data_IF_830562918146
#
_entry.id   IF_830562918146
#
_cell.length_a   1.000
_cell.length_b   1.000
_cell.length_c   1.000
_cell.angle_alpha   90.00
_cell.angle_beta   90.00
_cell.angle_gamma   90.00
#
_symmetry.space_group_name_H-M   'P 1'
#
loop_
_entity.id
_entity.type
_entity.pdbx_description
1 polymer ?
#
# COMPACT_ATOMS: atom_id res chain seq x y z
N UNK A 1 -41.50 11.00 -41.84
CA UNK A 1 -39.75 10.92 -41.68
C UNK A 1 -39.55 11.42 -40.15
N UNK A 2 -39.42 10.32 -39.13
CA UNK A 2 -39.65 10.60 -37.59
C UNK A 2 -37.74 9.63 -37.97
N UNK A 3 -36.93 10.76 -37.67
CA UNK A 3 -35.67 10.57 -36.51
C UNK A 3 -35.50 9.94 -35.64
N UNK A 4 -35.32 8.73 -35.28
CA UNK A 4 -34.62 8.28 -33.96
C UNK A 4 -33.69 9.10 -33.42
N UNK A 5 -33.71 9.53 -32.27
CA UNK A 5 -32.78 10.19 -31.44
C UNK A 5 -31.96 9.16 -30.93
N UNK A 6 -30.95 9.23 -30.95
CA UNK A 6 -29.83 8.73 -30.61
C UNK A 6 -29.20 9.45 -29.42
N UNK A 7 -29.89 9.22 -28.16
CA UNK A 7 -28.96 9.50 -26.80
C UNK A 7 -28.00 8.00 -26.97
N UNK A 8 -26.77 8.92 -27.54
CA UNK A 8 -25.68 8.57 -26.79
C UNK A 8 -25.96 9.38 -25.10
N UNK A 9 -25.96 8.02 -24.57
CA UNK A 9 -25.48 8.47 -22.93
C UNK A 9 -23.54 8.49 -22.75
N UNK A 10 -23.64 9.68 -22.94
CA UNK A 10 -22.30 9.97 -22.43
C UNK A 10 -21.84 9.78 -21.01
N UNK A 11 -21.12 8.38 -20.92
CA UNK A 11 -20.47 7.74 -19.90
C UNK A 11 -19.50 8.87 -19.31
N UNK A 12 -19.78 9.47 -18.07
CA UNK A 12 -19.13 10.40 -17.65
C UNK A 12 -17.35 9.52 -17.45
N UNK A 13 -16.90 9.83 -18.46
CA UNK A 13 -15.38 9.16 -18.20
C UNK A 13 -14.69 9.20 -17.21
N UNK A 14 -14.58 10.41 -16.65
CA UNK A 14 -13.94 10.93 -15.30
C UNK A 14 -14.73 10.36 -14.46
N UNK A 15 -15.31 10.25 -14.62
CA UNK A 15 -16.26 9.83 -13.09
C UNK A 15 -15.64 8.02 -12.73
N UNK A 16 -15.61 7.10 -13.52
CA UNK A 16 -15.10 6.04 -14.15
C UNK A 16 -13.82 6.06 -13.71
N UNK A 17 -13.09 6.66 -14.25
CA UNK A 17 -11.39 7.09 -14.10
C UNK A 17 -11.40 7.22 -12.38
N UNK A 18 -11.77 8.55 -11.72
CA UNK A 18 -11.77 8.59 -10.23
C UNK A 18 -11.88 7.49 -9.80
N UNK A 19 -12.91 7.05 -10.07
CA UNK A 19 -13.38 5.69 -8.87
C UNK A 19 -12.36 4.04 -8.79
N UNK A 20 -11.53 4.07 -10.04
CA UNK A 20 -10.65 3.06 -10.53
C UNK A 20 -9.55 3.44 -9.77
N UNK A 21 -8.91 5.14 -10.18
CA UNK A 21 -7.99 5.38 -8.95
C UNK A 21 -8.27 5.38 -7.70
N UNK A 22 -9.09 5.73 -6.85
CA UNK A 22 -9.96 5.24 -5.30
C UNK A 22 -9.41 3.76 -5.10
N UNK A 23 -10.13 3.13 -5.82
CA UNK A 23 -9.98 1.30 -5.60
C UNK A 23 -8.41 1.12 -5.87
N UNK A 24 -7.99 1.83 -6.44
CA UNK A 24 -6.21 1.34 -6.62
C UNK A 24 -5.50 1.78 -5.90
N UNK A 25 -5.64 3.47 -5.20
CA UNK A 25 -5.11 3.57 -4.05
C UNK A 25 -5.22 2.94 -2.77
N UNK A 26 -6.72 2.70 -2.64
CA UNK A 26 -7.27 1.83 -1.28
C UNK A 26 -6.56 0.70 -0.89
N UNK A 27 -6.58 0.06 -2.37
CA UNK A 27 -5.66 -1.50 -2.18
C UNK A 27 -4.24 -1.48 -1.85
N UNK A 28 -3.35 -0.91 -2.57
CA UNK A 28 -2.11 -0.33 -2.32
C UNK A 28 -1.82 -0.10 -0.57
N UNK A 29 -2.88 0.66 0.00
CA UNK A 29 -2.86 1.21 1.24
C UNK A 29 -2.60 0.15 2.60
N UNK A 30 -2.74 -0.89 1.91
CA UNK A 30 -2.23 -1.99 2.53
C UNK A 30 -0.62 -2.03 3.22
N UNK A 31 -0.03 -1.53 2.00
CA UNK A 31 1.62 -1.85 2.32
C UNK A 31 2.29 -0.07 2.47
N UNK A 32 1.07 0.95 2.89
CA UNK A 32 1.61 2.10 3.77
C UNK A 32 2.41 2.11 4.56
N UNK A 33 2.69 1.13 5.73
CA UNK A 33 3.51 1.40 7.03
C UNK A 33 4.88 0.11 6.68
N UNK A 34 5.36 -0.17 5.62
CA UNK A 34 6.18 -0.81 5.44
C UNK A 34 6.78 -0.49 4.14
N UNK A 35 8.43 -0.39 3.85
CA UNK A 35 9.30 -0.81 3.20
C UNK A 35 9.22 -1.68 2.12
N UNK A 36 8.52 -3.14 2.49
CA UNK A 36 8.84 -3.91 1.90
C UNK A 36 7.30 -4.58 2.10
N UNK A 37 6.75 -4.63 1.57
CA UNK A 37 4.97 -5.29 1.62
C UNK A 37 5.13 -6.64 0.35
N UNK A 38 4.90 -7.87 1.22
CA UNK A 38 5.24 -9.26 -0.26
C UNK A 38 4.90 -10.65 0.59
N UNK A 39 5.29 -11.84 -0.52
CA UNK A 39 5.08 -13.17 -0.11
C UNK A 39 6.33 -13.20 0.52
N UNK A 40 7.59 -12.77 -0.34
CA UNK A 40 8.70 -13.77 -0.34
C UNK A 40 9.84 -12.27 -0.37
N UNK A 41 10.97 -12.88 0.69
CA UNK A 41 11.96 -11.48 0.48
C UNK A 41 12.94 -12.12 0.79
N UNK A 42 13.88 -12.32 -0.48
CA UNK A 42 14.88 -12.88 -0.49
C UNK A 42 16.45 -11.72 -0.27
N UNK A 43 17.46 -12.51 -0.09
CA UNK A 43 19.25 -11.31 -0.06
C UNK A 43 19.95 -12.32 -0.24
N UNK A 44 20.85 -12.16 -1.94
CA UNK A 44 21.63 -12.60 -2.03
C UNK A 44 23.44 -12.47 -1.85
N UNK A 45 23.37 -10.71 -1.16
CA UNK A 45 24.97 -10.85 -0.41
C UNK A 45 24.52 -9.83 0.50
N UNK A 46 24.63 -10.82 1.68
CA UNK A 46 25.21 -10.41 3.48
C UNK A 46 26.05 -8.97 3.42
N UNK A 47 25.75 -8.91 4.42
CA UNK A 47 27.21 -7.62 4.72
C UNK A 47 26.36 -6.68 5.68
N UNK A 48 27.01 -5.49 5.65
CA UNK A 48 26.31 -4.22 6.65
C UNK A 48 25.18 -3.29 5.77
N UNK A 49 24.69 -4.14 4.64
CA UNK A 49 23.62 -4.11 4.05
C UNK A 49 22.03 -3.71 4.92
N UNK A 50 21.45 -2.89 5.04
CA UNK A 50 20.33 -2.68 5.75
C UNK A 50 18.72 -2.74 5.06
N UNK A 51 17.96 -2.83 5.88
CA UNK A 51 16.27 -2.53 5.34
C UNK A 51 16.02 -1.00 6.27
N UNK A 52 16.17 0.06 6.48
CA UNK A 52 15.45 1.06 6.97
C UNK A 52 13.59 1.24 6.62
N UNK A 53 13.40 0.95 7.93
CA UNK A 53 12.31 0.96 7.92
C UNK A 53 11.48 -0.95 8.67
N UNK A 54 9.81 -0.61 7.53
CA UNK A 54 8.97 -1.97 8.59
C UNK A 54 8.94 -2.96 7.05
N UNK A 55 8.88 -3.98 7.93
CA UNK A 55 8.09 -5.44 6.66
C UNK A 55 7.16 -5.92 6.81
N UNK A 56 6.45 -6.28 5.92
CA UNK A 56 5.50 -7.50 5.81
C UNK A 56 5.39 -8.10 4.84
N UNK A 57 5.89 -9.67 5.20
CA UNK A 57 6.06 -11.00 4.15
C UNK A 57 5.95 -12.18 4.62
N UNK A 58 5.28 -12.97 3.91
CA UNK A 58 5.07 -14.08 4.68
C UNK A 58 5.81 -15.23 4.53
N UNK A 59 7.18 -15.12 3.85
CA UNK A 59 8.43 -15.65 4.08
C UNK A 59 9.61 -14.88 3.66
N UNK A 60 10.81 -15.20 4.92
CA UNK A 60 11.98 -14.33 4.16
C UNK A 60 12.81 -15.83 3.92
N UNK A 61 13.78 -15.57 2.95
CA UNK A 61 14.51 -16.81 2.71
C UNK A 61 16.06 -15.72 2.39
N UNK A 62 17.24 -16.87 2.86
CA UNK A 62 18.78 -16.92 2.55
C UNK A 62 18.66 -15.10 3.34
N UNK A 63 17.76 -14.50 4.01
CA UNK A 63 18.44 -13.08 4.11
C UNK A 63 19.42 -13.13 5.42
N UNK A 64 20.45 -12.15 5.00
CA UNK A 64 21.85 -11.65 6.06
C UNK A 64 21.82 -10.37 6.32
N UNK A 65 20.75 -9.88 7.12
CA UNK A 65 20.67 -7.96 6.85
C UNK A 65 19.91 -7.70 7.80
N UNK A 66 20.05 -6.36 8.51
CA UNK A 66 20.03 -5.97 9.44
C UNK A 66 18.59 -5.10 9.06
N UNK A 67 17.47 -5.42 9.89
CA UNK A 67 16.40 -4.37 9.88
C UNK A 67 16.63 -2.89 10.96
N UNK A 68 16.92 -2.09 10.71
CA UNK A 68 17.06 -0.53 10.76
C UNK A 68 15.95 0.42 10.62
N UNK A 69 14.88 0.64 12.09
CA UNK A 69 13.54 1.64 12.03
C UNK A 69 14.21 2.58 13.44
N UNK A 70 15.23 3.26 12.64
CA UNK A 70 15.83 4.41 13.83
C UNK A 70 15.37 5.90 14.03
N UNK A 71 14.27 6.04 12.97
CA UNK A 71 13.64 7.20 13.13
C UNK A 71 12.56 7.25 13.07
N UNK A 72 12.02 6.58 12.31
CA UNK A 72 10.52 6.52 11.78
C UNK A 72 9.71 6.12 12.82
N UNK A 73 10.41 5.25 14.24
CA UNK A 73 9.80 4.69 15.11
C UNK A 73 9.76 5.80 16.19
N UNK A 74 9.85 6.77 16.17
CA UNK A 74 9.70 8.02 17.74
C UNK A 74 8.18 8.32 17.40
N UNK A 75 7.38 7.64 18.56
CA UNK A 75 5.48 8.10 19.39
C UNK A 75 5.57 9.21 18.75
N UNK A 76 6.26 10.25 19.20
CA UNK A 76 6.16 11.56 19.35
C UNK A 76 6.41 12.78 18.24
N UNK A 77 7.32 12.10 17.50
CA UNK A 77 7.64 12.86 16.14
C UNK A 77 6.50 13.47 15.47
N UNK A 78 6.96 15.22 15.02
CA UNK A 78 5.71 15.47 14.61
C UNK A 78 6.32 15.22 12.98
N UNK A 79 5.76 14.55 11.86
CA UNK A 79 5.86 14.54 10.59
C UNK A 79 5.85 15.65 10.03
N UNK A 80 6.58 16.33 9.01
CA UNK A 80 6.91 17.49 8.10
C UNK A 80 5.65 17.67 7.60
N UNK A 81 4.69 16.97 7.73
CA UNK A 81 3.02 17.31 7.07
C UNK A 81 2.19 17.61 8.43
N UNK A 82 3.15 17.56 9.23
CA UNK A 82 1.62 18.55 10.82
C UNK A 82 1.39 17.46 11.35
N UNK A 83 1.63 16.07 10.89
CA UNK A 83 1.28 14.63 11.46
C UNK A 83 1.73 14.20 12.86
N UNK A 84 1.03 13.40 13.68
CA UNK A 84 1.64 13.27 14.87
C UNK A 84 1.80 11.72 14.57
N UNK A 85 3.64 10.96 14.49
CA UNK A 85 3.74 9.95 14.25
C UNK A 85 3.23 9.09 15.83
N UNK A 86 2.08 8.87 15.69
CA UNK A 86 1.57 8.07 16.50
C UNK A 86 1.08 6.60 16.16
N UNK A 87 1.22 6.43 14.76
CA UNK A 87 0.68 5.05 14.33
C UNK A 87 2.06 4.38 15.11
N UNK A 88 1.70 2.99 15.20
CA UNK A 88 2.47 1.92 15.56
C UNK A 88 3.40 1.68 14.32
N UNK A 89 4.86 1.19 14.67
CA UNK A 89 5.74 0.80 13.36
C UNK A 89 6.11 -0.33 13.75
N UNK A 90 5.94 -1.37 12.69
CA UNK A 90 6.34 -2.65 13.49
C UNK A 90 6.59 -3.67 11.45
N UNK A 91 7.47 -4.48 12.44
CA UNK A 91 7.35 -5.47 11.05
C UNK A 91 6.95 -6.74 11.88
N UNK A 92 6.26 -7.71 10.33
CA UNK A 92 6.02 -8.92 10.33
C UNK A 92 6.29 -9.65 9.58
N UNK A 93 6.86 -10.78 9.92
CA UNK A 93 7.61 -11.99 9.09
C UNK A 93 7.22 -13.31 9.57
N UNK A 94 6.24 -14.09 8.92
CA UNK A 94 5.58 -15.26 8.93
C UNK A 94 6.63 -16.67 8.92
N UNK A 95 6.91 -16.40 8.31
CA UNK A 95 8.05 -17.72 8.59
C UNK A 95 9.43 -17.02 7.83
N UNK A 96 10.37 -18.12 7.81
CA UNK A 96 12.03 -18.14 7.61
C UNK A 96 12.57 -19.83 7.11
N UNK A 97 12.24 -19.85 5.99
CA UNK A 97 12.28 -20.57 5.11
C UNK A 97 13.23 -20.70 3.61
N UNK A 98 14.56 -22.11 4.21
CA UNK A 98 15.61 -22.46 3.60
C UNK A 98 15.14 -22.56 2.25
N UNK A 99 14.22 -21.80 1.24
CA UNK A 99 13.43 -22.37 -0.13
C UNK A 99 14.77 -23.36 -1.15
N UNK A 100 15.72 -22.40 -1.12
CA UNK A 100 16.57 -22.98 -1.75
C UNK A 100 17.45 -23.92 -1.45
N UNK A 101 17.41 -24.18 -0.34
CA UNK A 101 18.26 -25.98 0.04
C UNK A 101 19.96 -25.03 0.47
N UNK A 102 20.38 -23.78 0.96
CA UNK A 102 21.32 -23.26 0.77
C UNK A 102 22.06 -23.35 2.29
N UNK A 103 21.11 -23.79 3.38
CA UNK A 103 21.14 -23.88 4.97
C UNK A 103 21.15 -22.27 5.58
N UNK A 104 20.45 -21.35 4.46
CA UNK A 104 20.32 -20.43 5.29
C UNK A 104 18.73 -20.14 5.40
N UNK A 105 18.67 -20.13 6.84
CA UNK A 105 17.14 -19.73 7.22
C UNK A 105 16.82 -18.35 6.89
N UNK A 106 15.75 -18.11 7.51
CA UNK A 106 14.91 -16.33 7.27
C UNK A 106 15.58 -16.03 8.99
N UNK A 107 16.92 -15.84 8.71
CA UNK A 107 17.70 -15.27 9.98
C UNK A 107 18.47 -13.56 9.62
N UNK A 108 17.55 -12.32 10.26
CA UNK A 108 18.39 -11.40 10.21
C UNK A 108 19.45 -11.38 11.02
N UNK A 109 20.42 -10.58 10.46
CA UNK A 109 21.58 -10.52 11.20
C UNK A 109 21.58 -9.55 12.77
N UNK A 110 20.68 -8.66 12.36
CA UNK A 110 20.55 -7.71 13.45
C UNK A 110 19.12 -6.63 13.75
N UNK A 111 19.00 -6.50 14.58
CA UNK A 111 17.69 -5.47 14.27
C UNK A 111 18.15 -4.00 15.52
N UNK A 112 17.60 -2.90 15.17
CA UNK A 112 17.94 -2.06 16.25
C UNK A 112 16.92 -0.56 15.82
N UNK A 113 17.53 0.33 16.61
CA UNK A 113 16.80 1.15 16.74
C UNK A 113 15.23 0.83 17.88
N UNK A 114 14.43 1.13 17.87
CA UNK A 114 13.09 0.81 18.23
C UNK A 114 12.01 0.20 17.43
N UNK A 115 12.94 -0.82 16.28
CA UNK A 115 12.46 -1.86 15.84
C UNK A 115 11.32 -3.51 16.30
N UNK A 116 10.30 -3.43 16.19
CA UNK A 116 9.42 -4.38 17.00
C UNK A 116 9.20 -5.37 15.39
N UNK A 117 9.91 -6.36 15.90
CA UNK A 117 9.84 -7.73 14.64
C UNK A 117 8.44 -8.26 15.51
N UNK A 118 7.68 -9.36 15.05
CA UNK A 118 6.97 -9.55 15.07
C UNK A 118 7.24 -11.25 14.48
N UNK A 119 7.03 -12.16 14.86
CA UNK A 119 7.11 -13.69 14.33
C UNK A 119 6.51 -14.61 14.85
N UNK A 120 6.01 -16.05 13.99
CA UNK A 120 5.44 -16.95 14.67
C UNK A 120 6.64 -17.59 15.31
N UNK A 121 6.27 -18.53 16.60
CA UNK A 121 6.46 -19.28 17.93
C UNK A 121 7.45 -20.40 16.73
N UNK A 122 6.88 -21.02 16.26
CA UNK A 122 7.37 -22.33 15.65
C UNK A 122 7.69 -21.93 14.03
N UNK A 123 8.06 -20.71 13.54
CA UNK A 123 8.49 -20.31 12.53
C UNK A 123 9.77 -20.73 12.45
N UNK A 124 10.82 -20.43 11.52
CA UNK A 124 12.08 -20.70 11.33
C UNK A 124 12.76 -19.14 10.97
N UNK A 125 12.06 -17.86 11.05
CA UNK A 125 12.43 -16.71 11.22
C UNK A 125 13.10 -16.00 12.56
N UNK A 126 14.29 -15.46 12.40
CA UNK A 126 14.96 -15.30 13.62
C UNK A 126 16.19 -13.99 13.67
N UNK A 127 16.49 -13.45 14.67
CA UNK A 127 17.46 -12.44 14.33
C UNK A 127 18.58 -13.25 15.36
N UNK A 128 19.87 -12.89 14.99
CA UNK A 128 20.94 -13.18 15.16
C UNK A 128 21.22 -12.46 16.48
N UNK A 129 20.92 -10.81 16.52
CA UNK A 129 21.86 -9.59 17.41
C UNK A 129 20.47 -9.09 16.95
N UNK A 130 20.09 -8.66 18.84
CA UNK A 130 18.99 -7.43 19.41
C UNK A 130 19.65 -6.25 19.67
N UNK A 131 19.38 -4.55 19.17
CA UNK A 131 20.08 -3.65 19.95
C UNK A 131 19.33 -2.61 19.82
N UNK A 132 19.89 -1.91 21.04
CA UNK A 132 18.95 -0.92 21.07
C UNK A 132 17.77 -1.07 22.05
N UNK A 133 16.31 -0.40 21.83
CA UNK A 133 14.84 -1.22 22.29
C UNK A 133 14.54 -1.43 21.27
N UNK A 134 14.85 -2.55 20.58
CA UNK A 134 14.53 -3.11 19.59
C UNK A 134 13.89 -4.54 20.22
N UNK A 135 13.01 -5.21 19.87
CA UNK A 135 12.09 -6.15 20.34
C UNK A 135 11.94 -7.21 19.52
N UNK A 136 11.61 -8.29 19.66
CA UNK A 136 11.66 -9.62 18.69
C UNK A 136 10.15 -10.58 19.48
N UNK A 137 9.51 -10.41 19.20
CA UNK A 137 8.16 -11.48 19.67
C UNK A 137 7.53 -12.21 19.20
N UNK A 138 7.51 -13.56 19.99
CA UNK A 138 7.00 -14.28 18.98
C UNK A 138 5.39 -14.71 19.52
N UNK A 139 4.57 -14.94 18.77
CA UNK A 139 3.20 -15.35 18.61
C UNK A 139 2.87 -16.53 18.64
N UNK A 140 1.96 -17.23 19.13
CA UNK A 140 1.53 -18.54 18.74
C UNK A 140 0.70 -18.64 17.35
N UNK A 141 0.00 -17.92 17.23
CA UNK A 141 -0.63 -18.10 15.80
C UNK A 141 -0.62 -16.60 14.81
N UNK A 142 0.51 -16.48 13.88
CA UNK A 142 0.83 -15.41 13.26
C UNK A 142 -0.36 -14.83 12.30
N UNK A 143 -1.07 -15.50 12.21
CA UNK A 143 -2.09 -15.28 11.29
C UNK A 143 -3.60 -14.41 12.04
N UNK A 144 -3.36 -14.74 13.36
CA UNK A 144 -4.25 -13.74 14.65
C UNK A 144 -4.36 -12.70 14.80
N UNK A 145 -5.04 -11.62 14.31
CA UNK A 145 -4.45 -10.09 13.82
C UNK A 145 -4.80 -9.42 15.18
N UNK A 146 -5.65 -10.55 16.58
CA UNK A 146 -6.04 -9.75 17.63
C UNK A 146 -4.59 -10.31 18.26
N UNK A 147 -3.86 -11.32 18.32
CA UNK A 147 -2.88 -11.63 18.88
C UNK A 147 -1.62 -10.69 18.69
N UNK A 148 -1.31 -10.78 17.18
CA UNK A 148 -0.32 -9.57 16.92
C UNK A 148 -0.62 -7.74 17.34
N UNK A 149 -2.17 -7.54 17.51
CA UNK A 149 -2.10 -6.80 18.06
C UNK A 149 -1.98 -5.91 19.30
N UNK A 150 -2.03 -6.87 20.25
CA UNK A 150 -1.92 -7.36 21.58
C UNK A 150 0.05 -7.57 21.60
N UNK A 151 0.63 -8.06 21.00
CA UNK A 151 1.80 -8.62 20.91
C UNK A 151 2.35 -7.20 20.61
N UNK A 152 1.93 -6.26 19.14
CA UNK A 152 2.68 -4.78 19.59
C UNK A 152 2.21 -4.07 20.71
N UNK A 153 0.95 -3.87 21.49
CA UNK A 153 1.08 -3.06 22.13
C UNK A 153 1.75 -2.83 23.26
N UNK A 154 1.67 -4.45 23.91
CA UNK A 154 3.09 -4.67 24.89
C UNK A 154 4.00 -4.13 24.48
N UNK A 155 5.19 -4.43 23.04
CA UNK A 155 6.16 -3.96 22.51
C UNK A 155 6.25 -2.66 23.00
N UNK A 156 5.45 -2.25 22.68
CA UNK A 156 5.28 -0.29 22.52
C UNK A 156 5.54 -0.02 24.28
N UNK A 157 4.89 -0.67 25.16
CA UNK A 157 4.16 -0.28 26.66
C UNK A 157 5.96 -0.89 27.20
N UNK A 158 6.37 -1.63 26.85
CA UNK A 158 8.04 -2.05 27.35
C UNK A 158 8.66 -0.80 26.54
N UNK A 159 8.36 0.19 25.57
CA UNK A 159 8.98 1.27 25.13
C UNK A 159 8.90 2.00 25.65
N UNK A 160 8.00 2.17 26.47
CA UNK A 160 7.29 3.56 27.43
C UNK A 160 6.37 4.35 26.86
N UNK A 161 5.53 3.61 25.73
CA UNK A 161 4.30 4.24 25.36
C UNK A 161 3.23 2.85 25.66
N UNK A 162 2.45 4.26 25.72
CA UNK A 162 1.00 3.19 25.66
C UNK A 162 0.11 3.58 25.27
N UNK A 163 -0.47 2.59 24.55
CA UNK A 163 -1.87 2.81 23.09
C UNK A 163 -2.92 3.38 23.95
N UNK A 164 -3.75 3.87 23.19
CA UNK A 164 -5.09 4.65 24.03
C UNK A 164 -6.13 3.32 23.10
N UNK A 165 -7.18 3.28 23.72
CA UNK A 165 -8.03 2.03 23.12
C UNK A 165 -8.58 2.39 22.06
N UNK A 166 -8.80 3.99 21.29
CA UNK A 166 -8.49 4.26 19.73
C UNK A 166 -7.34 3.33 18.78
N UNK A 167 -6.36 3.52 19.31
CA UNK A 167 -5.43 3.62 18.49
C UNK A 167 -5.12 2.07 19.00
N UNK A 168 -5.41 1.31 19.84
CA UNK A 168 -5.70 -0.29 19.33
C UNK A 168 -7.16 -1.08 18.77
N UNK A 169 -7.45 -0.36 18.46
CA UNK A 169 -8.96 -0.44 17.75
C UNK A 169 -8.14 -0.25 16.35
N UNK A 170 -7.38 0.76 15.69
CA UNK A 170 -7.20 1.26 14.88
C UNK A 170 -6.01 0.07 14.73
N UNK A 171 -4.81 -0.28 15.39
CA UNK A 171 -4.17 -0.94 15.24
C UNK A 171 -4.94 -2.60 14.80
N UNK A 172 -5.63 -3.09 15.39
CA UNK A 172 -6.48 -4.49 14.71
C UNK A 172 -6.75 -3.96 13.56
N UNK A 173 -7.44 -3.15 13.29
CA UNK A 173 -8.15 -2.61 11.96
C UNK A 173 -7.41 -2.85 10.83
N UNK A 174 -5.88 -2.20 10.89
CA UNK A 174 -4.53 -2.26 10.08
C UNK A 174 -4.34 -3.15 9.63
N UNK A 175 -4.15 -4.30 10.70
CA UNK A 175 -3.25 -5.67 10.80
C UNK A 175 -4.42 -6.57 10.28
N UNK A 176 -5.82 -6.75 10.55
CA UNK A 176 -6.58 -7.39 9.96
C UNK A 176 -6.53 -6.88 8.26
N UNK A 177 -6.56 -5.87 7.85
CA UNK A 177 -6.58 -5.65 6.10
C UNK A 177 -5.17 -6.00 6.28
N UNK A 178 -3.89 -6.09 6.82
CA UNK A 178 -2.74 -5.93 6.00
C UNK A 178 -2.51 -7.62 6.21
N UNK A 179 -2.83 -8.82 7.00
CA UNK A 179 -2.26 -10.10 7.16
C UNK A 179 -2.33 -10.75 5.60
N UNK A 180 -3.23 -10.65 5.45
CA UNK A 180 -3.39 -11.49 3.65
C UNK A 180 -2.76 -11.03 2.65
N UNK A 181 -1.62 -11.61 2.81
CA UNK A 181 -0.37 -10.64 1.41
C UNK A 181 -1.64 -11.20 0.23
N UNK A 182 -1.57 -12.45 0.41
CA UNK A 182 -2.03 -13.14 -1.02
C UNK A 182 -3.00 -12.78 -1.44
N UNK A 183 -3.83 -12.32 -0.88
CA UNK A 183 -5.48 -11.58 -1.57
C UNK A 183 -5.45 -10.23 -1.97
N UNK A 184 -4.56 -9.42 -0.89
CA UNK A 184 -3.99 -7.86 -1.24
C UNK A 184 -3.17 -7.74 -2.36
N UNK A 185 -2.10 -8.45 -2.67
CA UNK A 185 -1.53 -8.71 -3.84
C UNK A 185 -2.35 -9.11 -5.02
N UNK A 186 -3.32 -10.20 -4.79
CA UNK A 186 -4.47 -10.63 -6.32
C UNK A 186 -5.39 -8.84 -6.52
N UNK A 187 -5.64 -8.05 -5.41
CA UNK A 187 -6.90 -7.18 -5.33
C UNK A 187 -5.66 -5.97 -6.18
N UNK A 188 -4.23 -5.41 -5.91
CA UNK A 188 -3.80 -4.24 -6.62
C UNK A 188 -3.28 -4.80 -7.60
N UNK A 189 -2.92 -6.04 -7.75
CA UNK A 189 -2.68 -6.46 -9.48
C UNK A 189 -4.42 -6.05 -10.29
N UNK A 190 -4.89 -6.59 -9.76
CA UNK A 190 -6.60 -6.24 -10.44
C UNK A 190 -7.28 -5.22 -10.80
N UNK A 191 -6.79 -4.44 -9.37
CA UNK A 191 -7.29 -2.98 -9.83
C UNK A 191 -6.17 -2.04 -10.35
N UNK A 192 -4.86 -2.70 -10.02
CA UNK A 192 -3.95 -1.58 -11.22
C UNK A 192 -3.71 -2.10 -12.35
N UNK A 193 -4.27 -3.12 -12.84
CA UNK A 193 -4.19 -3.28 -13.81
C UNK A 193 -5.69 -2.45 -14.83
N UNK A 194 -6.87 -2.74 -14.09
CA UNK A 194 -8.12 -1.99 -14.17
C UNK A 194 -7.78 -0.65 -14.37
N UNK A 195 -6.92 0.11 -13.68
CA UNK A 195 -6.73 1.54 -14.06
C UNK A 195 -5.83 1.76 -15.08
N UNK A 196 -4.38 0.75 -15.43
CA UNK A 196 -3.71 0.92 -16.62
C UNK A 196 -4.43 0.48 -17.93
N UNK A 197 -5.80 0.01 -18.35
CA UNK A 197 -6.43 -0.35 -19.05
C UNK A 197 -7.28 1.21 -19.37
N UNK A 198 -8.15 1.45 -18.19
CA UNK A 198 -8.94 2.58 -18.48
C UNK A 198 -7.94 4.08 -18.74
N UNK A 199 -6.74 4.01 -19.02
CA UNK A 199 -6.14 5.51 -19.91
C UNK A 199 -5.94 5.09 -20.88
N UNK A 200 -7.04 5.82 -21.50
CA UNK A 200 -6.63 6.15 -22.78
C UNK A 200 -6.14 7.67 -23.43
N UNK A 201 -5.70 8.44 -22.89
CA UNK A 201 -4.85 9.00 -23.42
C UNK A 201 -3.97 8.57 -24.64
N UNK A 202 -3.92 9.44 -25.66
CA UNK A 202 -2.96 9.31 -27.13
C UNK A 202 -1.99 10.10 -26.55
N UNK A 203 -1.42 10.15 -25.62
CA UNK A 203 0.13 10.89 -24.75
C UNK A 203 0.67 9.96 -23.83
N UNK A 204 1.74 9.26 -24.11
CA UNK A 204 2.63 8.06 -23.69
C UNK A 204 4.16 8.60 -23.36
N UNK A 205 4.37 7.76 -22.36
CA UNK A 205 5.87 7.61 -21.98
C UNK A 205 6.26 9.42 -21.79
N UNK A 206 7.73 9.66 -22.54
CA UNK A 206 7.98 10.81 -22.75
C UNK A 206 7.25 12.39 -22.31
N UNK A 207 6.42 12.11 -23.50
CA UNK A 207 5.59 13.76 -23.83
C UNK A 207 4.72 13.41 -22.59
N UNK A 208 3.82 12.10 -22.27
CA UNK A 208 3.13 12.39 -21.07
C UNK A 208 3.65 12.81 -19.64
N UNK A 209 4.71 12.61 -19.02
CA UNK A 209 5.36 12.82 -18.36
C UNK A 209 6.00 14.48 -18.62
N UNK A 210 6.65 15.02 -19.65
CA UNK A 210 6.03 16.23 -19.81
C UNK A 210 5.21 17.37 -19.78
N UNK A 211 3.90 16.68 -19.97
CA UNK A 211 3.01 17.05 -20.16
C UNK A 211 2.61 17.31 -19.05
N UNK A 212 2.24 16.60 -18.14
CA UNK A 212 2.04 16.57 -16.26
C UNK A 212 3.07 17.18 -15.76
N UNK A 213 4.23 17.75 -15.88
CA UNK A 213 5.09 18.74 -14.93
C UNK A 213 4.51 20.07 -15.50
N UNK A 214 4.36 20.33 -17.10
CA UNK A 214 3.91 21.46 -17.16
C UNK A 214 2.82 22.10 -16.80
N UNK A 215 1.80 21.45 -16.83
CA UNK A 215 0.25 21.70 -15.83
C UNK A 215 0.16 21.47 -14.66
N UNK A 216 1.49 21.07 -14.14
CA UNK A 216 1.76 20.96 -12.53
C UNK A 216 2.47 22.72 -12.42
N UNK A 217 3.09 23.18 -13.20
CA UNK A 217 4.16 24.28 -13.44
C UNK A 217 3.12 25.12 -13.65
N UNK A 218 2.01 25.24 -14.36
CA UNK A 218 1.19 26.11 -14.95
C UNK A 218 -0.37 25.98 -13.98
N UNK A 219 -0.41 25.52 -12.91
CA UNK A 219 -1.60 25.39 -12.12
C UNK A 219 -2.66 24.45 -12.72
N UNK A 220 -2.50 23.89 -13.79
CA UNK A 220 -3.44 23.48 -14.99
C UNK A 220 -4.10 22.20 -13.57
N UNK A 221 -2.91 21.46 -12.63
CA UNK A 221 -3.35 20.26 -12.21
C UNK A 221 -3.83 20.97 -10.47
N UNK A 222 -4.86 20.68 -9.90
CA UNK A 222 -4.93 20.89 -8.79
C UNK A 222 -4.03 20.55 -7.52
N UNK A 223 -4.02 21.26 -6.28
CA UNK A 223 -2.72 21.12 -5.41
C UNK A 223 -3.15 19.66 -4.95
N UNK A 224 -2.55 18.75 -4.19
CA UNK A 224 -3.15 17.15 -3.92
C UNK A 224 -3.74 16.70 -4.79
N UNK A 225 -4.32 17.20 -5.94
CA UNK A 225 -4.95 16.13 -6.72
C UNK A 225 -3.92 14.91 -7.43
N UNK A 226 -5.22 13.89 -8.64
CA UNK A 226 -4.21 12.87 -9.16
C UNK A 226 -3.82 12.78 -9.84
N UNK A 227 -3.15 12.09 -10.91
CA UNK A 227 -2.85 12.07 -11.99
C UNK A 227 -2.44 11.12 -12.29
N UNK A 228 -3.07 10.44 -13.95
CA UNK A 228 -2.31 8.91 -14.35
C UNK A 228 -1.88 9.12 -15.53
N UNK A 229 -0.81 8.83 -15.73
CA UNK A 229 -0.04 8.98 -17.16
C UNK A 229 0.47 7.10 -17.88
N UNK A 230 0.77 6.75 -18.96
CA UNK A 230 1.04 5.52 -19.21
C UNK A 230 2.35 5.48 -19.87
N UNK A 231 3.24 4.93 -19.66
CA UNK A 231 4.68 4.71 -19.95
C UNK A 231 4.75 3.60 -20.68
N UNK A 232 6.30 3.09 -21.86
CA UNK A 232 6.53 2.47 -21.89
C UNK A 232 7.91 1.21 -21.20
N UNK A 233 7.79 0.25 -20.96
CA UNK A 233 8.96 -0.26 -20.49
C UNK A 233 10.00 0.37 -20.93
N UNK A 234 10.07 0.86 -22.12
CA UNK A 234 11.72 1.19 -22.92
C UNK A 234 12.04 2.85 -22.27
N UNK A 235 10.84 3.68 -21.36
CA UNK A 235 11.01 5.10 -20.74
C UNK A 235 11.90 4.75 -19.97
N UNK A 236 11.55 4.07 -19.11
CA UNK A 236 12.53 4.06 -17.94
C UNK A 236 13.99 3.20 -18.20
N UNK A 237 14.23 3.11 -19.16
CA UNK A 237 16.20 3.35 -19.73
C UNK A 237 16.22 4.43 -20.30
N UNK A 238 15.18 5.54 -20.71
CA UNK A 238 15.72 6.30 -20.90
C UNK A 238 16.39 7.59 -20.66
N UNK A 239 17.53 8.25 -20.65
CA UNK A 239 18.09 9.48 -19.75
C UNK A 239 17.33 10.40 -19.87
N UNK A 240 16.98 10.56 -20.51
CA UNK A 240 16.04 11.80 -20.81
C UNK A 240 14.48 12.07 -20.42
N UNK A 241 14.08 10.85 -20.21
CA UNK A 241 12.87 10.36 -18.96
C UNK A 241 13.08 10.38 -17.86
N UNK A 242 14.53 9.92 -17.07
CA UNK A 242 14.88 10.51 -15.77
C UNK A 242 15.34 11.58 -15.89
N UNK A 243 15.82 12.56 -16.55
CA UNK A 243 16.46 14.05 -16.33
C UNK A 243 14.93 14.74 -15.82
N UNK A 244 13.91 14.32 -16.26
CA UNK A 244 11.99 15.05 -16.17
C UNK A 244 12.25 15.30 -14.65
N UNK A 245 12.46 13.88 -13.84
CA UNK A 245 12.10 14.18 -12.43
C UNK A 245 13.55 15.13 -11.73
N UNK A 246 14.14 15.24 -11.97
CA UNK A 246 15.45 15.25 -11.49
C UNK A 246 16.22 16.45 -11.76
N UNK A 247 16.42 16.76 -12.84
CA UNK A 247 17.23 18.12 -13.53
C UNK A 247 16.41 19.45 -13.56
N UNK A 248 17.52 20.33 -12.83
CA UNK A 248 17.23 21.04 -12.53
C UNK A 248 16.13 21.98 -11.94
N UNK A 249 15.91 23.14 -11.99
CA UNK A 249 14.89 24.06 -11.38
C UNK A 249 13.40 23.55 -11.88
N UNK A 250 13.62 23.38 -13.29
CA UNK A 250 11.95 22.87 -13.97
C UNK A 250 11.67 21.45 -14.10
N UNK A 251 12.58 20.65 -13.07
CA UNK A 251 12.53 19.08 -12.46
C UNK A 251 11.24 18.96 -12.45
N UNK A 252 10.28 18.06 -11.98
CA UNK A 252 9.04 17.25 -11.75
C UNK A 252 8.85 17.81 -10.30
N UNK A 253 10.24 16.56 -9.54
CA UNK A 253 10.08 16.76 -8.07
C UNK A 253 10.33 18.25 -7.57
N UNK A 254 11.02 18.87 -7.76
CA UNK A 254 11.34 20.44 -7.73
C UNK A 254 10.18 21.13 -7.91
N UNK A 255 9.02 21.08 -8.78
CA UNK A 255 7.91 21.97 -9.16
C UNK A 255 6.90 21.64 -8.22
N UNK A 256 6.73 20.04 -8.32
CA UNK A 256 5.57 18.93 -7.55
C UNK A 256 5.21 19.23 -6.12
N UNK A 257 7.19 19.50 -5.08
CA UNK A 257 7.08 19.59 -4.00
C UNK A 257 6.30 20.31 -3.08
N UNK A 258 5.65 21.52 -3.34
CA UNK A 258 5.02 22.06 -2.64
C UNK A 258 3.24 22.04 -3.22
N UNK A 259 3.00 21.47 -4.50
CA UNK A 259 1.57 20.97 -4.75
C UNK A 259 1.65 19.59 -4.62
N UNK A 260 2.42 18.84 -4.21
CA UNK A 260 1.75 17.41 -3.79
C UNK A 260 1.01 16.89 -4.47
N UNK A 261 0.88 16.93 -6.00
CA UNK A 261 0.32 15.82 -6.98
C UNK A 261 0.55 14.76 -6.81
N UNK A 262 -0.52 13.38 -6.82
CA UNK A 262 -0.26 12.29 -6.90
C UNK A 262 0.04 12.16 -8.27
N UNK A 263 1.02 11.36 -9.04
CA UNK A 263 1.22 10.72 -9.52
C UNK A 263 1.35 8.99 -10.31
N UNK A 264 0.29 8.54 -10.65
CA UNK A 264 0.36 7.55 -11.20
C UNK A 264 1.05 6.88 -12.14
N UNK A 265 1.98 6.16 -12.49
CA UNK A 265 3.00 5.82 -13.73
C UNK A 265 2.49 4.61 -13.90
N UNK A 266 1.40 4.37 -15.39
CA UNK A 266 1.16 2.85 -15.71
C UNK A 266 2.02 2.34 -16.57
N UNK A 267 2.71 0.64 -15.89
CA UNK A 267 4.01 1.25 -16.49
C UNK A 267 3.46 -0.21 -18.16
N UNK A 268 3.34 0.13 -19.40
CA UNK A 268 2.87 -0.43 -20.47
C UNK A 268 3.95 -2.00 -19.82
N UNK A 269 3.30 -2.93 -20.04
CA UNK A 269 4.22 -4.46 -20.36
C UNK A 269 4.19 -4.76 -21.39
N UNK A 270 4.90 -5.57 -22.16
CA UNK A 270 4.62 -6.62 -23.20
C UNK A 270 4.33 -8.42 -22.59
N UNK A 271 5.19 -8.64 -23.26
CA UNK A 271 4.68 -10.63 -22.33
C UNK A 271 5.33 -10.55 -21.08
N UNK A 272 5.22 -11.79 -20.17
CA UNK A 272 5.54 -11.31 -19.00
C UNK A 272 6.92 -12.26 -18.92
N UNK A 273 7.74 -12.36 -19.47
CA UNK A 273 9.19 -13.06 -19.70
C UNK A 273 10.27 -11.73 -19.68
N UNK A 274 9.31 -10.43 -20.23
CA UNK A 274 9.99 -9.10 -20.84
C UNK A 274 10.90 -9.00 -18.95
N UNK A 275 12.21 -8.61 -18.98
CA UNK A 275 12.51 -8.04 -17.77
C UNK A 275 12.35 -6.46 -17.92
N UNK A 276 11.56 -5.73 -17.04
CA UNK A 276 11.69 -4.58 -17.00
C UNK A 276 12.63 -3.66 -15.90
N UNK A 277 13.44 -2.80 -16.49
CA UNK A 277 14.40 -2.03 -15.99
C UNK A 277 14.24 -0.18 -15.67
N UNK A 278 15.00 -0.28 -14.71
CA UNK A 278 15.41 1.13 -14.13
C UNK A 278 16.72 1.11 -14.13
N UNK A 279 17.55 1.29 -15.29
CA UNK A 279 19.12 1.84 -15.45
C UNK A 279 19.40 3.56 -15.15
N UNK A 280 18.50 4.40 -14.99
CA UNK A 280 18.74 5.68 -14.51
C UNK A 280 18.01 6.12 -13.41
N UNK A 281 19.12 7.28 -12.65
CA UNK A 281 18.66 7.45 -11.23
C UNK A 281 17.56 8.15 -11.35
N UNK A 282 16.56 8.10 -10.58
CA UNK A 282 15.17 8.81 -10.79
C UNK A 282 15.05 8.88 -8.98
N UNK A 283 15.89 9.41 -8.17
CA UNK A 283 15.80 10.08 -6.62
C UNK A 283 16.23 11.46 -6.76
N UNK A 284 15.83 11.63 -5.61
CA UNK A 284 16.71 13.48 -5.36
C UNK A 284 16.12 13.46 -3.87
N UNK A 285 16.79 12.99 -2.83
CA UNK A 285 17.65 13.02 -1.47
C UNK A 285 17.20 14.51 -0.92
N UNK A 286 17.01 15.07 -1.24
CA UNK A 286 16.15 16.84 -0.82
C UNK A 286 14.88 16.44 -1.07
N UNK A 287 14.07 15.82 -1.43
CA UNK A 287 12.39 15.85 -1.90
C UNK A 287 12.01 14.41 -1.31
N UNK A 288 12.39 13.63 -0.29
CA UNK A 288 12.65 12.47 -0.01
C UNK A 288 11.03 12.41 0.49
N UNK A 289 10.21 13.21 1.25
CA UNK A 289 9.08 13.22 1.59
C UNK A 289 7.65 13.47 0.66
N UNK A 290 8.41 13.68 -0.37
CA UNK A 290 7.34 13.62 -2.19
C UNK A 290 7.26 12.48 -2.77
N UNK A 291 8.60 11.45 -2.41
CA UNK A 291 8.37 10.04 -2.83
C UNK A 291 7.11 9.32 -2.76
N UNK A 292 6.54 9.39 -2.28
CA UNK A 292 5.06 8.51 -2.10
C UNK A 292 4.14 9.28 -3.10
N UNK A 293 4.26 10.56 -3.73
CA UNK A 293 3.58 10.83 -4.53
C UNK A 293 3.90 10.67 -5.95
N UNK A 294 4.97 9.32 -6.09
CA UNK A 294 5.31 8.99 -7.42
C UNK A 294 4.85 7.10 -7.07
N UNK A 295 3.84 6.78 -8.07
CA UNK A 295 3.48 5.30 -7.63
C UNK A 295 3.80 4.71 -9.07
N UNK A 296 4.42 3.94 -8.91
CA UNK A 296 4.78 2.92 -10.56
C UNK A 296 4.20 1.93 -10.31
N UNK A 297 3.28 1.71 -11.50
CA UNK A 297 2.19 0.99 -11.34
C UNK A 297 2.31 -0.25 -12.28
N UNK A 298 3.03 -1.29 -11.99
CA UNK A 298 3.40 -2.36 -13.01
C UNK A 298 1.43 -3.58 -13.22
N UNK A 299 0.60 -3.02 -12.99
CA UNK A 299 -0.72 -3.80 -13.17
C UNK A 299 -0.52 -5.09 -12.92
N UNK A 300 -0.90 -6.37 -13.73
CA UNK A 300 -1.23 -7.81 -13.66
C UNK A 300 0.40 -8.32 -14.16
N UNK A 301 1.40 -7.54 -14.10
CA UNK A 301 2.47 -7.89 -15.03
C UNK A 301 3.34 -9.27 -14.09
N UNK A 302 3.97 -10.06 -14.24
CA UNK A 302 3.91 -11.51 -13.73
C UNK A 302 5.37 -11.40 -13.59
N UNK A 303 5.82 -10.90 -14.80
CA UNK A 303 7.64 -10.79 -14.67
C UNK A 303 8.66 -9.73 -13.46
N UNK A 304 10.04 -9.60 -14.25
CA UNK A 304 10.74 -9.36 -13.24
C UNK A 304 10.99 -7.30 -13.04
N UNK A 305 10.92 -6.85 -12.62
CA UNK A 305 10.98 -5.25 -12.07
C UNK A 305 12.62 -5.05 -11.70
N UNK A 306 13.94 -4.78 -12.45
CA UNK A 306 14.86 -4.33 -11.92
C UNK A 306 15.13 -2.86 -11.82
N UNK A 307 15.51 -2.90 -10.34
CA UNK A 307 15.71 -1.80 -9.78
C UNK A 307 17.57 -1.63 -9.48
N UNK A 308 18.29 -0.91 -10.92
CA UNK A 308 20.40 -0.55 -11.09
C UNK A 308 20.85 0.73 -10.76
N UNK A 309 19.76 1.30 -10.26
CA UNK A 309 20.06 2.75 -9.91
C UNK A 309 19.13 3.44 -8.99
N UNK A 310 19.65 4.84 -8.10
CA UNK A 310 18.62 5.05 -7.17
C UNK A 310 17.67 5.63 -7.63
N UNK A 311 16.34 4.78 -7.16
CA UNK A 311 15.46 5.68 -7.34
C UNK A 311 14.36 5.60 -5.88
N UNK A 312 13.21 6.45 -6.37
CA UNK A 312 12.22 6.80 -5.48
C UNK A 312 10.99 6.63 -6.00
N UNK A 313 10.10 6.88 -4.83
CA UNK A 313 8.62 6.37 -4.83
C UNK A 313 8.07 4.82 -4.29
N UNK A 314 6.79 4.59 -4.73
CA UNK A 314 6.33 3.34 -4.43
C UNK A 314 6.40 2.46 -5.89
N UNK A 315 6.98 1.15 -5.87
CA UNK A 315 7.18 0.18 -6.64
C UNK A 315 6.18 -0.91 -6.91
N UNK A 316 4.70 -1.07 -7.09
CA UNK A 316 3.87 -1.65 -6.79
C UNK A 316 4.35 -3.05 -8.58
N UNK A 317 4.67 -3.96 -7.89
CA UNK A 317 4.70 -4.96 -9.12
C UNK A 317 4.09 -6.27 -8.44
N UNK A 318 2.62 -5.99 -8.02
CA UNK A 318 1.79 -7.31 -7.22
C UNK A 318 2.12 -8.81 -7.66
N UNK A 319 2.22 -9.02 -8.85
CA UNK A 319 2.46 -10.60 -9.52
C UNK A 319 3.66 -10.95 -9.69
N UNK A 320 4.48 -10.21 -9.60
CA UNK A 320 5.92 -10.05 -9.98
C UNK A 320 6.85 -9.89 -9.29
N UNK A 321 8.22 -10.03 -9.31
CA UNK A 321 9.50 -9.79 -8.93
C UNK A 321 9.71 -8.70 -8.66
N UNK A 322 10.00 -7.58 -7.79
CA UNK A 322 11.28 -6.97 -7.61
C UNK A 322 13.04 -6.82 -7.18
N UNK A 323 13.87 -7.06 -7.86
CA UNK A 323 15.33 -6.78 -7.95
C UNK A 323 15.40 -5.61 -7.76
N UNK A 324 15.87 -5.58 -6.43
CA UNK A 324 16.95 -4.11 -6.13
C UNK A 324 18.14 -4.17 -6.18
N UNK A 325 19.08 -3.84 -7.05
CA UNK A 325 20.64 -3.76 -6.94
C UNK A 325 21.36 -2.29 -6.38
N UNK A 326 20.92 -1.47 -6.54
CA UNK A 326 20.94 -0.04 -5.66
C UNK A 326 20.81 0.53 -4.39
N UNK A 327 21.16 0.96 -3.86
CA UNK A 327 20.30 2.02 -2.87
C UNK A 327 19.53 2.75 -3.12
N UNK A 328 18.07 2.93 -2.42
CA UNK A 328 17.24 3.45 -3.06
C UNK A 328 16.19 4.34 -1.68
N UNK A 329 15.28 5.10 -2.25
CA UNK A 329 13.99 5.37 -1.16
C UNK A 329 12.59 5.02 -1.72
N UNK A 330 12.47 4.02 -1.19
CA UNK A 330 11.39 2.96 -2.27
C UNK A 330 10.45 2.35 -1.09
N UNK A 331 9.20 2.17 -1.63
CA UNK A 331 8.24 1.54 -0.62
C UNK A 331 8.02 0.38 -1.97
N UNK A 332 7.92 -0.93 -1.70
CA UNK A 332 7.95 -1.74 -2.87
C UNK A 332 6.68 -2.67 -2.19
N UNK A 333 5.40 -2.83 -3.05
CA UNK A 333 4.84 -4.07 -2.96
C UNK A 333 4.54 -5.48 -4.02
N UNK A 334 4.88 -6.20 -3.99
CA UNK A 334 5.69 -7.47 -5.02
C UNK A 334 5.24 -8.53 -4.46
N UNK A 335 5.18 -9.74 -5.09
CA UNK A 335 4.84 -11.20 -5.06
C UNK A 335 6.58 -11.68 -4.17
N UNK A 336 7.47 -10.90 -4.96
CA UNK A 336 8.89 -11.65 -4.52
C UNK A 336 9.54 -10.37 -4.39
N UNK A 337 10.45 -9.91 -3.67
CA UNK A 337 11.86 -8.88 -3.45
C UNK A 337 12.84 -9.71 -3.27
N UNK A 338 14.05 -9.40 -4.23
CA UNK A 338 14.91 -9.76 -4.21
C UNK A 338 16.29 -8.64 -4.05
N UNK A 339 16.63 -8.40 -2.72
CA UNK A 339 17.63 -7.44 -2.28
C UNK A 339 19.35 -8.18 -2.44
N UNK A 340 19.84 -7.18 -3.68
CA UNK A 340 21.43 -7.56 -3.29
C UNK A 340 22.54 -6.59 -3.02
N UNK A 341 22.07 -6.81 -1.50
CA UNK A 341 23.46 -6.04 -0.40
C UNK A 341 23.00 -4.51 -0.37
N UNK A 342 22.53 -4.04 -1.07
CA UNK A 342 22.05 -2.38 -1.13
C UNK A 342 20.79 -2.20 0.25
N UNK A 343 21.20 -0.87 0.23
CA UNK A 343 20.17 -0.15 1.55
C UNK A 343 18.88 0.02 0.77
N UNK A 344 17.63 -0.37 1.45
CA UNK A 344 16.70 0.53 1.52
C UNK A 344 16.12 1.06 2.81
N UNK A 345 15.59 2.37 1.83
CA UNK A 345 14.77 3.20 2.96
C UNK A 345 13.79 3.80 3.00
N UNK A 346 13.01 3.48 3.70
CA UNK A 346 11.37 3.88 3.86
C UNK A 346 11.09 5.60 3.55
N UNK A 347 10.38 5.28 2.73
CA UNK A 347 10.53 7.01 2.58
C UNK A 347 8.97 7.37 3.04
N UNK A 348 8.85 8.70 3.84
CA UNK A 348 7.53 9.02 4.54
C UNK A 348 7.25 10.04 4.10
N UNK A 349 5.73 10.43 4.19
CA UNK A 349 4.69 11.44 3.23
C UNK A 349 3.15 11.04 3.56
N UNK A 350 2.78 12.21 3.03
CA UNK A 350 1.48 12.06 2.84
C UNK A 350 0.71 10.67 2.47
N UNK A 351 0.46 9.95 2.54
CA UNK A 351 -0.13 9.19 2.31
C UNK A 351 -1.31 9.35 1.96
N UNK A 352 -1.92 10.55 1.00
CA UNK A 352 -3.91 11.20 0.90
C UNK A 352 -4.65 9.75 0.98
N UNK A 353 -4.16 8.63 1.18
CA UNK A 353 -5.44 7.90 1.33
C UNK A 353 -6.44 8.19 2.43
N UNK A 354 -5.94 8.89 3.28
CA UNK A 354 -7.06 8.98 4.75
C UNK A 354 -7.49 10.55 3.92
N UNK A 355 -8.24 10.19 2.66
CA UNK A 355 -9.70 10.41 2.18
C UNK A 355 -10.57 9.32 3.06
N UNK A 356 -10.21 9.40 4.37
CA UNK A 356 -11.17 9.06 5.26
C UNK A 356 -12.63 9.91 5.35
N UNK A 357 -12.98 10.30 4.05
CA UNK A 357 -14.63 10.03 3.91
C UNK A 357 -14.86 8.67 4.20
N UNK A 358 -14.41 7.83 5.42
CA UNK A 358 -15.32 7.08 6.24
C UNK A 358 -16.74 7.65 6.05
N UNK A 359 -17.34 8.02 5.26
CA UNK A 359 -18.83 7.86 5.18
C UNK A 359 -18.41 6.45 5.19
N UNK A 360 -18.55 5.90 6.53
CA UNK A 360 -19.45 4.91 7.05
C UNK A 360 -20.59 4.95 6.97
N UNK A 361 -21.16 5.13 5.26
CA UNK A 361 -22.45 4.45 5.32
C UNK A 361 -22.40 3.17 5.40
N UNK A 362 -22.21 2.63 6.37
CA UNK A 362 -23.14 1.73 7.52
C UNK A 362 -24.77 2.16 6.62
N UNK A 363 -24.53 1.61 5.33
CA UNK A 363 -26.22 1.20 4.74
C UNK A 363 -26.15 -0.68 5.54
N UNK A 364 -25.88 -0.64 6.43
CA UNK A 364 -27.03 -1.82 7.42
C UNK A 364 -28.00 -1.55 6.59
N UNK A 365 -28.01 -1.95 5.05
CA UNK A 365 -29.42 -2.65 5.19
C UNK A 365 -29.42 -4.52 5.42
N UNK A 366 -29.65 -3.82 6.80
CA UNK A 366 -30.23 -4.98 7.73
C UNK A 366 -31.30 -5.51 7.01
N UNK A 367 -31.24 -5.69 5.64
CA UNK A 367 -32.69 -6.74 5.03
C UNK A 367 -32.57 -7.65 5.84
N UNK A 368 -32.70 -7.63 7.47
CA UNK A 368 -33.83 -8.66 8.35
C UNK A 368 -35.25 -9.14 7.66
N UNK A 369 -35.00 -9.96 6.35
CA UNK A 369 -35.56 -10.46 5.86
C UNK A 369 -36.24 -11.62 7.43
N UNK A 370 -36.79 -10.73 8.47
CA UNK A 370 -37.23 -11.60 9.42
C UNK A 370 -38.40 -12.21 8.57
N UNK A 371 -38.40 -13.75 7.72
CA UNK A 371 -39.46 -14.17 7.61
C UNK A 371 -39.83 -14.90 8.88
N UNK A 372 -40.44 -14.18 10.02
CA UNK A 372 -41.73 -14.50 10.94
C UNK A 372 -42.51 -14.90 10.74
N UNK A 373 -42.08 -16.26 9.60
CA UNK A 373 -43.80 -17.08 9.43
C UNK A 373 -44.34 -17.47 10.78
N UNK A 374 -44.97 -16.24 11.84
CA UNK A 374 -45.75 -16.21 12.80
C UNK A 374 -47.01 -16.67 12.47
N UNK A 375 -47.23 -18.08 11.82
CA UNK A 375 -48.70 -18.85 12.79
C UNK A 375 -49.02 -18.17 13.73
N UNK A 376 -49.16 -16.97 14.05
CA UNK A 376 -50.31 -16.86 15.05
C UNK A 376 -51.26 -16.84 14.77
N UNK A 377 -51.69 -17.89 14.75
CA UNK A 377 -53.35 -18.00 14.98
C UNK A 377 -53.73 -17.05 16.60
N UNK A 378 -53.50 -16.35 16.31
CA UNK A 378 -53.69 -15.42 17.79
C UNK A 378 -55.51 -14.99 17.47
N UNK A 379 -56.55 -15.34 17.57
CA UNK A 379 -57.69 -15.16 17.80
C UNK A 379 -57.61 -13.72 18.79
N UNK A 380 -56.61 -13.48 18.68
CA UNK A 380 -56.79 -12.17 19.84
C UNK A 380 -57.31 -11.28 19.39
N UNK A 381 -57.96 -11.36 19.47
CA UNK A 381 -59.78 -9.82 19.21
C UNK A 381 -59.15 -9.03 20.66
N UNK A 382 -57.61 -8.78 20.22
CA UNK A 382 -56.62 -7.75 20.69
C UNK A 382 -58.04 -6.31 20.23
N UNK A 383 -58.57 -5.75 21.03
CA UNK A 383 -58.97 -4.10 20.86
C UNK A 383 -58.16 -3.95 21.43
N UNK A 384 -56.81 -4.06 20.62
CA UNK A 384 -55.59 -2.74 20.31
C UNK A 384 -56.39 -1.37 20.39
N UNK A 385 -56.63 -0.57 21.10
CA UNK A 385 -56.49 0.50 21.06
C UNK A 385 -55.23 1.07 21.05
N UNK A 386 -54.67 0.29 20.05
CA UNK A 386 -53.32 0.90 19.37
C UNK A 386 -53.61 2.27 19.12
N UNK A 387 -53.30 3.74 19.72
CA UNK A 387 -52.97 4.87 19.36
C UNK A 387 -51.82 5.48 19.11
N UNK A 388 -51.24 4.43 18.39
CA UNK A 388 -49.84 4.35 17.79
C UNK A 388 -51.09 5.51 16.46
N UNK A 389 -50.39 6.63 16.57
CA UNK A 389 -50.23 7.65 15.55
C UNK A 389 -48.99 7.27 14.50
N UNK A 390 -48.33 6.12 14.39
CA UNK A 390 -47.65 5.08 13.83
C UNK A 390 -48.22 5.54 12.38
N UNK A 391 -47.73 5.99 11.61
CA UNK A 391 -48.01 6.08 10.24
C UNK A 391 -47.49 5.32 9.38
N UNK A 392 -47.38 3.81 10.14
CA UNK A 392 -47.00 2.80 9.50
C UNK A 392 -48.03 2.42 8.81
N UNK A 393 -47.68 2.10 7.30
CA UNK A 393 -48.50 1.94 6.73
C UNK A 393 -48.47 0.54 6.42
N UNK A 394 -48.65 -0.11 8.04
CA UNK A 394 -49.10 -1.97 7.71
C UNK A 394 -50.42 -2.07 7.13
N UNK A 395 -50.17 -2.25 5.90
CA UNK A 395 -51.01 -3.09 5.45
C UNK A 395 -51.06 -4.70 5.75
N UNK A 396 -51.14 -4.70 7.22
CA UNK A 396 -51.74 -5.73 7.23
C UNK A 396 -52.97 -6.36 6.81
N UNK A 397 -53.05 -7.04 5.66
CA UNK A 397 -54.17 -7.68 5.13
C UNK A 397 -54.66 -8.88 5.72
N UNK A 398 -55.44 -8.78 7.13
CA UNK A 398 -55.81 -9.50 7.96
C UNK A 398 -57.18 -10.06 6.53
N UNK A 399 -56.99 -11.24 6.46
CA UNK A 399 -58.27 -11.77 5.86
C UNK A 399 -58.16 -12.91 6.61
#
# INVERSE_FOLDING_TARGET
NLNPDKSTGNVDSSKNENALIKDFLNDISVGKDYVIYGKELTSTNGGTAHIDGNILVDNVDNVSEGIKTGEISKPDETLNDGRTAKTPKFSIVKDGSDLDGNGRDGTFDWIEGNAILIIAKDGNANVKNINDKSQVVAVENINDPEEIANAIAEAYEKQGTTLTDEEKAQLLKDIKKQLNVSENLKNIAESGQKLADADDTSIRGLEALKDVRDRIASGDIEERGTVTITVDAADLVNGEFAKIFTDGEGSLYKLNRDKNVKIIINVSHGEADITITFDNPINNTDYDNHLTKYVWNFGDYSGKVVINKDMGGLVICANGEVEVNSSCDVRVIAKTITKNGQEMHQIEGDDDTDTDTDTDTDTDTDTDTDTDTDTDTDTDTDTDTDTDTDTDTDTDTDT
#
